data_IF_650940699928
#
_entry.id   IF_650940699928
#
_cell.length_a   1.000
_cell.length_b   1.000
_cell.length_c   1.000
_cell.angle_alpha   90.00
_cell.angle_beta   90.00
_cell.angle_gamma   90.00
#
_symmetry.space_group_name_H-M   'P 1'
#
loop_
_entity.id
_entity.type
_entity.pdbx_description
1 polymer ?
#
# COMPACT_ATOMS: atom_id res chain seq x y z
N UNK A 1 25.46 -2.98 10.85
CA UNK A 1 24.27 -3.36 10.17
C UNK A 1 23.29 -3.67 11.07
N UNK A 2 21.91 -3.28 11.40
CA UNK A 2 21.02 -3.90 12.00
C UNK A 2 19.90 -3.46 11.82
N UNK A 3 19.32 -4.10 12.01
CA UNK A 3 17.25 -3.62 12.44
C UNK A 3 17.57 -2.38 12.32
N UNK A 4 16.24 -1.40 11.12
CA UNK A 4 16.41 0.13 11.54
C UNK A 4 14.89 0.55 12.02
N UNK A 5 13.87 -0.40 11.57
CA UNK A 5 12.65 -0.56 11.84
C UNK A 5 11.94 -1.21 10.74
N UNK A 6 10.34 -0.33 10.69
CA UNK A 6 9.62 -1.45 9.74
C UNK A 6 9.78 -0.50 8.56
N UNK A 7 9.46 -1.21 7.47
CA UNK A 7 9.40 -0.23 6.29
C UNK A 7 8.16 -0.40 5.64
N UNK A 8 7.77 -0.96 5.35
CA UNK A 8 6.15 -1.16 4.58
C UNK A 8 5.45 -2.87 5.43
N UNK A 9 4.04 -2.52 5.23
CA UNK A 9 3.22 -3.93 5.65
C UNK A 9 1.84 -3.83 4.18
N UNK A 10 2.05 -5.04 3.77
CA UNK A 10 1.12 -5.40 2.69
C UNK A 10 -0.36 -6.00 3.65
N UNK A 11 -1.44 -5.45 2.54
CA UNK A 11 -2.49 -5.91 3.57
C UNK A 11 -3.66 -6.88 1.72
N UNK A 12 -3.99 -7.71 1.83
CA UNK A 12 -5.28 -8.22 1.00
C UNK A 12 -6.53 -7.52 1.53
N UNK A 13 -7.03 -7.01 0.63
CA UNK A 13 -8.16 -6.24 0.23
C UNK A 13 -9.19 -6.59 -0.73
N UNK A 14 -10.36 -6.44 -0.53
CA UNK A 14 -11.49 -6.77 -1.34
C UNK A 14 -11.57 -5.71 -2.51
N UNK A 15 -11.16 -4.18 -2.44
CA UNK A 15 -11.15 -3.72 -3.47
C UNK A 15 -9.46 -2.33 -3.05
N UNK A 16 -9.29 -2.49 -3.78
CA UNK A 16 -7.41 -1.66 -3.53
C UNK A 16 -7.85 0.05 -4.25
N UNK A 17 -9.20 -0.23 -5.13
CA UNK A 17 -9.22 1.64 -5.61
C UNK A 17 -9.97 1.65 -4.08
N UNK A 18 -11.42 1.53 -3.50
CA UNK A 18 -11.84 1.92 -2.50
C UNK A 18 -10.82 1.92 -1.20
N UNK A 19 -9.76 1.42 -1.07
CA UNK A 19 -9.01 1.12 0.15
C UNK A 19 -7.67 2.71 -0.35
N UNK A 20 -7.38 2.53 -1.46
CA UNK A 20 -6.65 3.63 -1.47
C UNK A 20 -7.15 4.97 -1.23
N UNK A 21 -8.44 5.02 -1.71
CA UNK A 21 -9.17 6.08 -1.31
C UNK A 21 -9.75 6.90 0.21
N UNK A 22 -9.43 5.57 0.76
CA UNK A 22 -9.71 5.65 2.06
C UNK A 22 -8.58 5.65 2.76
N UNK A 23 -7.50 5.76 2.84
CA UNK A 23 -6.42 5.75 2.96
C UNK A 23 -5.98 7.57 2.84
N UNK A 24 -6.11 7.71 1.60
CA UNK A 24 -6.01 9.24 1.12
C UNK A 24 -7.07 10.37 1.86
N UNK A 25 -8.00 10.17 2.04
CA UNK A 25 -8.90 10.82 1.92
C UNK A 25 -9.38 10.84 3.97
N UNK A 26 -9.02 10.03 4.88
CA UNK A 26 -8.66 9.82 6.31
C UNK A 26 -7.29 9.81 6.87
N UNK A 27 -6.17 9.32 6.23
CA UNK A 27 -4.94 9.66 7.19
C UNK A 27 -4.31 10.47 6.31
N UNK A 28 -4.78 11.00 5.05
CA UNK A 28 -3.76 11.99 4.46
C UNK A 28 -2.65 11.49 3.86
N UNK A 29 -2.67 10.08 3.55
CA UNK A 29 -1.93 9.66 2.52
C UNK A 29 -1.42 10.04 1.22
N UNK A 30 -0.84 9.52 0.34
CA UNK A 30 -0.20 9.62 -0.95
C UNK A 30 -0.09 7.76 -1.44
N UNK A 31 -0.75 8.07 -2.69
CA UNK A 31 -0.14 7.21 -3.46
C UNK A 31 0.88 7.08 -4.28
N UNK A 32 2.04 6.29 -3.79
CA UNK A 32 3.11 6.13 -4.05
C UNK A 32 3.65 5.48 -6.19
N UNK A 33 2.95 4.46 -5.43
CA UNK A 33 2.69 3.69 -6.98
C UNK A 33 1.62 2.90 -6.84
N UNK A 34 0.64 2.69 -7.93
CA UNK A 34 -0.32 2.13 -8.63
C UNK A 34 -0.28 0.42 -9.50
N UNK A 35 1.27 -0.10 -9.47
CA UNK A 35 1.90 -0.58 -10.65
C UNK A 35 1.23 -1.89 -10.08
N UNK A 36 0.62 -2.61 -11.01
CA UNK A 36 0.02 -4.15 -10.86
C UNK A 36 0.96 -5.06 -10.94
N UNK A 37 0.69 -5.48 -9.94
CA UNK A 37 2.34 -6.74 -9.48
C UNK A 37 1.66 -7.88 -10.49
N UNK A 38 2.04 -8.17 -11.12
CA UNK A 38 1.92 -9.50 -11.48
C UNK A 38 1.87 -10.78 -11.13
N UNK A 39 1.08 -11.76 -10.45
CA UNK A 39 1.18 -12.31 -9.84
C UNK A 39 2.13 -13.66 -10.13
N UNK A 40 2.35 -13.87 -11.58
CA UNK A 40 3.01 -14.98 -11.85
C UNK A 40 4.59 -14.44 -11.46
N UNK A 41 5.01 -13.10 -11.06
CA UNK A 41 6.41 -12.83 -10.73
C UNK A 41 6.70 -12.09 -9.81
#
# INVERSE_FOLDING_TARGET
>A
MGLTGINHTSFTVADVKASAKWYCEKLGFEVMSDAVRDPAY
#
